data_IF_461873096485
#
_entry.id   IF_461873096485
#
_cell.length_a   1.000
_cell.length_b   1.000
_cell.length_c   1.000
_cell.angle_alpha   90.00
_cell.angle_beta   90.00
_cell.angle_gamma   90.00
#
_symmetry.space_group_name_H-M   'P 1'
#
loop_
_entity.id
_entity.type
_entity.pdbx_description
1 polymer ?
#
# COMPACT_ATOMS: atom_id res chain seq x y z
N UNK A 1 2.75 0.41 -18.64
CA UNK A 1 2.48 1.92 -18.23
C UNK A 1 3.80 2.03 -17.03
N UNK A 2 4.82 2.41 -17.35
CA UNK A 2 5.51 2.80 -15.87
C UNK A 2 4.83 3.75 -14.70
N UNK A 3 4.19 2.76 -14.00
CA UNK A 3 3.23 3.62 -12.80
C UNK A 3 3.91 3.78 -11.70
N UNK A 4 4.52 5.36 -11.58
CA UNK A 4 5.23 5.80 -10.21
C UNK A 4 4.41 5.87 -8.91
N UNK A 5 5.36 5.89 -7.86
CA UNK A 5 4.59 5.89 -6.56
C UNK A 5 4.05 7.26 -6.64
N UNK A 6 4.67 8.12 -6.95
CA UNK A 6 3.82 10.23 -6.89
C UNK A 6 3.17 9.98 -7.46
N UNK A 7 2.72 9.24 -8.70
CA UNK A 7 1.50 9.39 -9.82
C UNK A 7 0.26 8.88 -9.27
N UNK A 8 0.94 7.25 -8.03
CA UNK A 8 -0.35 6.95 -7.41
C UNK A 8 -0.61 7.50 -5.85
N UNK A 9 0.19 8.08 -5.70
CA UNK A 9 0.26 8.89 -4.32
C UNK A 9 -1.25 9.99 -4.98
N UNK A 10 -0.59 10.72 -5.92
CA UNK A 10 -1.45 12.12 -6.56
C UNK A 10 -2.76 11.67 -6.48
N UNK A 11 -3.20 10.73 -7.50
CA UNK A 11 -4.40 9.81 -7.78
C UNK A 11 -5.22 9.49 -6.74
N UNK A 12 -4.84 8.98 -5.48
CA UNK A 12 -4.86 8.39 -4.27
C UNK A 12 -5.87 9.64 -3.89
N UNK A 13 -5.10 10.81 -3.13
CA UNK A 13 -5.12 12.19 -2.77
C UNK A 13 -6.61 12.88 -3.58
N UNK A 14 -6.11 12.81 -4.82
CA UNK A 14 -7.05 13.35 -5.83
C UNK A 14 -8.28 12.76 -5.76
N UNK A 15 -8.57 11.39 -5.55
CA UNK A 15 -9.69 10.38 -5.30
C UNK A 15 -10.53 10.55 -4.08
N UNK A 16 -9.72 10.43 -3.07
CA UNK A 16 -10.52 10.80 -1.46
C UNK A 16 -10.70 12.34 -1.32
N UNK A 17 -10.57 13.34 -2.03
CA UNK A 17 -10.92 14.79 -2.02
C UNK A 17 -11.92 14.82 -2.74
N UNK A 18 -12.53 14.47 -3.99
CA UNK A 18 -13.23 14.39 -4.81
C UNK A 18 -13.37 12.88 -5.20
N UNK A 19 -14.15 11.87 -4.72
CA UNK A 19 -14.88 10.77 -5.14
C UNK A 19 -15.63 10.42 -6.00
N UNK A 20 -16.52 11.64 -6.41
CA UNK A 20 -17.69 11.68 -7.72
C UNK A 20 -17.31 12.13 -8.74
N UNK A 21 -16.69 12.90 -8.93
CA UNK A 21 -15.84 13.19 -10.07
C UNK A 21 -15.45 12.97 -10.75
N UNK A 22 -14.80 11.59 -10.19
CA UNK A 22 -13.50 10.93 -11.36
C UNK A 22 -13.60 9.45 -11.21
N UNK A 23 -14.58 8.90 -11.73
CA UNK A 23 -14.66 7.68 -12.17
C UNK A 23 -13.50 7.03 -13.04
N UNK A 24 -12.80 7.58 -13.62
CA UNK A 24 -12.03 7.43 -14.50
C UNK A 24 -10.47 7.22 -13.39
N UNK A 25 -10.36 8.05 -12.47
CA UNK A 25 -9.06 7.26 -10.95
C UNK A 25 -9.33 5.98 -10.57
N UNK A 26 -10.32 5.88 -10.25
CA UNK A 26 -10.80 4.47 -9.82
C UNK A 26 -10.68 3.21 -10.54
N UNK A 27 -10.78 3.55 -11.87
CA UNK A 27 -10.61 2.38 -13.01
C UNK A 27 -8.80 2.30 -13.17
N UNK A 28 -7.84 3.65 -12.88
CA UNK A 28 -6.50 3.55 -13.45
C UNK A 28 -5.65 2.80 -12.19
N UNK A 29 -7.05 3.51 -10.95
CA UNK A 29 -6.32 2.63 -9.62
C UNK A 29 -6.03 1.36 -9.52
N UNK A 30 -7.58 0.53 -9.74
CA UNK A 30 -7.52 -0.70 -10.14
C UNK A 30 -6.84 -1.35 -11.09
N UNK A 31 -6.58 -0.43 -11.95
CA UNK A 31 -5.56 -1.00 -13.42
C UNK A 31 -3.61 -1.21 -12.61
N UNK A 32 -3.47 -0.41 -11.58
CA UNK A 32 -2.52 0.34 -11.02
C UNK A 32 -2.13 -0.75 -10.20
N UNK A 33 -3.24 -1.36 -9.30
CA UNK A 33 -2.85 -2.18 -8.27
C UNK A 33 -3.00 -3.83 -8.65
N UNK A 34 -3.78 -3.90 -9.97
CA UNK A 34 -3.37 -5.38 -10.68
C UNK A 34 -2.02 -5.47 -11.38
N UNK A 35 -1.59 -4.39 -11.79
CA UNK A 35 -0.02 -4.33 -12.45
C UNK A 35 1.45 -5.04 -11.76
N UNK A 36 2.02 -5.62 -12.58
CA UNK A 36 3.20 -6.22 -11.84
C UNK A 36 4.06 -4.31 -10.98
N UNK A 37 3.98 -3.53 -11.47
CA UNK A 37 4.67 -2.43 -10.74
C UNK A 37 3.67 -2.25 -9.64
N UNK A 38 2.73 -2.64 -9.08
CA UNK A 38 2.45 -2.81 -7.97
C UNK A 38 3.48 -3.13 -6.92
N UNK A 39 4.12 -4.41 -7.09
CA UNK A 39 4.95 -4.34 -5.91
C UNK A 39 6.54 -3.40 -6.08
N UNK A 40 6.54 -2.75 -6.78
CA UNK A 40 7.63 -1.49 -6.82
C UNK A 40 6.81 -0.36 -6.36
N UNK A 41 6.16 0.23 -6.65
CA UNK A 41 5.49 1.46 -6.14
C UNK A 41 4.61 1.28 -5.32
N UNK A 42 4.05 0.03 -4.03
CA UNK A 42 3.62 0.31 -2.87
C UNK A 42 3.91 0.24 -2.52
N UNK A 43 5.75 -0.38 -1.95
CA UNK A 43 6.77 0.20 -0.55
C UNK A 43 7.03 1.43 -0.23
N UNK A 44 7.38 2.65 -0.84
CA UNK A 44 7.33 4.08 -1.10
C UNK A 44 6.33 4.35 -0.46
N UNK A 45 5.10 4.28 -0.67
CA UNK A 45 3.57 4.54 -0.16
C UNK A 45 3.52 3.76 1.17
N UNK A 46 3.89 3.22 1.77
CA UNK A 46 3.75 2.93 3.33
C UNK A 46 4.63 3.69 3.88
N UNK A 47 5.41 4.82 3.72
CA UNK A 47 6.68 5.60 4.52
C UNK A 47 5.35 6.27 4.99
N UNK A 48 5.60 6.09 6.85
CA UNK A 48 5.33 6.75 7.63
C UNK A 48 4.82 8.22 7.47
N UNK A 49 5.22 9.17 6.49
CA UNK A 49 4.69 10.35 6.34
C UNK A 49 4.17 10.73 5.10
N UNK A 50 3.98 9.69 4.90
CA UNK A 50 2.91 9.53 3.70
C UNK A 50 1.41 10.06 4.12
N UNK A 51 0.44 10.39 3.64
CA UNK A 51 -1.20 10.53 4.16
C UNK A 51 -1.89 8.98 4.72
N UNK A 52 -2.56 8.98 5.31
CA UNK A 52 -3.32 7.71 6.30
C UNK A 52 -4.04 7.20 4.96
N UNK A 53 -4.26 8.29 4.24
CA UNK A 53 -5.21 6.88 2.70
C UNK A 53 -4.62 6.45 1.94
N UNK A 54 -2.83 7.56 1.63
CA UNK A 54 -2.00 6.50 0.77
C UNK A 54 -1.36 5.50 1.05
N UNK A 55 -1.25 5.31 2.43
CA UNK A 55 -0.26 4.35 3.10
C UNK A 55 -1.71 3.14 3.46
N UNK A 56 -3.18 3.11 3.62
CA UNK A 56 -4.08 2.17 3.42
C UNK A 56 -4.18 1.68 1.70
N UNK A 57 -4.12 2.21 0.98
CA UNK A 57 -3.98 1.94 -0.64
C UNK A 57 -2.98 1.04 -0.69
N UNK A 58 -1.65 1.86 -0.31
CA UNK A 58 -0.57 0.61 -0.51
C UNK A 58 -0.48 -0.53 0.26
N UNK A 59 -1.06 -0.10 1.20
CA UNK A 59 -1.29 -2.01 2.20
C UNK A 59 -2.52 -2.73 1.53
N UNK A 60 -3.34 -2.14 1.10
CA UNK A 60 -4.60 -3.28 0.37
C UNK A 60 -3.71 -3.99 -0.89
N UNK A 61 -3.06 -2.63 -1.46
CA UNK A 61 -2.35 -3.26 -2.82
C UNK A 61 -1.52 -4.46 -2.69
N UNK A 62 -0.69 -4.22 -1.43
CA UNK A 62 0.28 -5.03 -1.35
C UNK A 62 -0.49 -6.93 -0.77
N UNK A 63 -1.43 -6.53 0.42
CA UNK A 63 -2.11 -7.86 0.49
C UNK A 63 -3.30 -8.21 -0.41
N UNK A 64 -3.58 -7.70 -1.50
CA UNK A 64 -3.91 -8.47 -2.66
C UNK A 64 -2.68 -8.92 -3.43
N UNK A 65 -2.10 -8.35 -3.68
CA UNK A 65 -0.78 -8.70 -4.57
C UNK A 65 0.26 -10.10 -3.90
N UNK A 66 -0.13 -10.20 -2.16
CA UNK A 66 0.41 -11.71 -1.90
C UNK A 66 -0.21 -12.05 -1.66
N UNK A 67 -1.55 -11.98 -1.86
CA UNK A 67 -3.05 -13.09 -1.78
C UNK A 67 -3.57 -13.57 -3.19
N UNK A 68 -3.12 -12.76 -4.05
CA UNK A 68 -3.55 -13.42 -5.14
C UNK A 68 -2.55 -13.57 -6.26
N UNK A 69 -1.54 -12.36 -6.25
CA UNK A 69 -0.13 -12.60 -7.14
C UNK A 69 0.89 -13.66 -6.40
N UNK A 70 1.15 -13.97 -5.26
CA UNK A 70 2.26 -14.60 -4.90
C UNK A 70 2.94 -15.53 -5.90
N UNK A 71 2.48 -15.79 -7.28
CA UNK A 71 3.09 -16.77 -7.92
C UNK A 71 3.95 -15.96 -9.03
N UNK A 72 3.18 -14.90 -9.01
CA UNK A 72 4.51 -13.78 -9.71
C UNK A 72 6.07 -13.76 -9.14
N UNK A 73 5.91 -13.60 -8.15
CA UNK A 73 7.26 -13.61 -7.10
C UNK A 73 8.02 -14.99 -7.51
N UNK A 74 9.40 -14.47 -7.51
CA UNK A 74 10.65 -15.48 -8.09
C UNK A 74 10.74 -16.23 -6.53
N UNK A 75 10.87 -17.84 -6.54
CA UNK A 75 11.06 -18.18 -5.36
C UNK A 75 11.97 -17.59 -4.29
N UNK A 76 13.19 -17.33 -5.06
CA UNK A 76 14.37 -16.50 -4.28
C UNK A 76 14.10 -15.13 -3.66
N UNK A 77 12.91 -14.55 -4.07
CA UNK A 77 12.35 -13.22 -2.95
C UNK A 77 11.07 -13.89 -2.64
N UNK A 78 10.79 -15.11 -1.84
CA UNK A 78 9.74 -15.34 -1.22
C UNK A 78 10.31 -14.58 0.26
N UNK A 79 11.60 -15.61 0.31
CA UNK A 79 12.11 -15.31 2.24
C UNK A 79 11.95 -13.39 2.61
N UNK A 80 13.15 -12.65 1.29
CA UNK A 80 13.11 -11.69 1.75
C UNK A 80 11.60 -10.63 1.65
N UNK A 81 10.83 -11.16 0.94
CA UNK A 81 9.45 -10.43 0.69
C UNK A 81 8.95 -10.78 2.28
N UNK A 82 8.63 -12.02 2.60
CA UNK A 82 8.32 -12.32 3.79
C UNK A 82 8.90 -11.56 4.95
N UNK A 83 9.91 -11.89 4.96
CA UNK A 83 10.80 -10.31 6.08
C UNK A 83 10.20 -8.84 6.11
N UNK A 84 10.00 -8.66 5.20
CA UNK A 84 9.94 -7.33 4.51
C UNK A 84 8.13 -7.17 4.63
N UNK A 85 7.82 -7.96 4.61
CA UNK A 85 6.10 -7.85 5.42
C UNK A 85 6.11 -7.94 6.60
N UNK A 86 6.84 -9.06 7.32
CA UNK A 86 6.59 -9.10 8.72
C UNK A 86 7.54 -7.81 9.31
N UNK A 87 8.54 -6.55 8.40
CA UNK A 87 8.95 -5.69 9.55
C UNK A 87 7.67 -4.83 9.07
N UNK A 88 7.01 -4.41 8.25
CA UNK A 88 5.49 -3.85 8.18
C UNK A 88 4.39 -3.93 8.85
N UNK A 89 4.31 -5.18 9.05
CA UNK A 89 3.36 -5.39 10.26
C UNK A 89 3.63 -5.14 11.59
N UNK A 90 5.30 -5.75 11.75
CA UNK A 90 5.87 -5.05 13.08
C UNK A 90 5.65 -2.90 13.19
N UNK A 91 6.08 -2.88 12.02
CA UNK A 91 6.29 -1.03 12.26
C UNK A 91 5.35 -0.74 12.09
N UNK A 92 4.02 -1.22 11.37
CA UNK A 92 2.78 -0.62 11.73
C UNK A 92 2.18 -1.17 13.23
N UNK A 93 2.29 -2.15 13.39
CA UNK A 93 2.10 -2.45 14.80
C UNK A 93 2.38 -1.77 16.01
N UNK A 94 3.61 -0.88 15.66
CA UNK A 94 4.93 0.11 16.77
C UNK A 94 3.81 1.39 16.45
N UNK A 95 3.45 1.47 15.36
CA UNK A 95 2.58 2.91 15.22
C UNK A 95 1.51 2.82 16.19
N UNK A 96 1.06 2.00 16.45
CA UNK A 96 0.12 1.80 17.68
C UNK A 96 1.27 1.99 18.71
N UNK A 97 1.69 3.53 19.13
CA UNK A 97 0.92 4.15 20.40
C UNK A 97 -0.96 3.85 20.32
N UNK A 98 -1.07 2.73 20.87
CA UNK A 98 -0.85 1.85 21.96
C UNK A 98 -0.52 2.31 23.34
N UNK A 99 0.25 3.76 23.19
CA UNK A 99 1.34 4.94 24.10
C UNK A 99 0.11 5.62 25.29
N UNK A 100 -1.88 5.48 24.85
CA UNK A 100 -2.27 5.97 26.36
C UNK A 100 -3.46 4.96 26.66
N UNK A 101 -4.04 4.64 26.20
CA UNK A 101 -5.78 3.57 25.69
C UNK A 101 -5.53 1.74 26.53
N UNK A 102 -4.22 1.74 26.82
CA UNK A 102 -4.39 0.30 27.75
C UNK A 102 -3.91 0.31 28.48
N UNK A 103 -3.13 1.64 29.16
CA UNK A 103 -2.43 1.63 30.24
C UNK A 103 -3.53 2.92 30.93
N UNK A 104 -4.29 3.04 30.85
CA UNK A 104 -5.82 4.07 31.66
C UNK A 104 -6.89 4.20 30.92
N UNK A 105 -7.36 3.34 31.67
CA UNK A 105 -8.98 3.49 31.91
C UNK A 105 -10.02 1.50 32.42
#
# INVERSE_FOLDING_TARGET
MEVSAEQVEQAVVEFYQDPVSKSGLNAWLMQAQHSRHSWTFAWPLLDPGKPEEVQFFAGNTIYMKVSRYWHEVPKEEYEPLKIKILNLIAQYSRTKIVLNRLVKS
#
